data_IF_625101917503
#
_entry.id   IF_625101917503
#
_cell.length_a   1.000
_cell.length_b   1.000
_cell.length_c   1.000
_cell.angle_alpha   90.00
_cell.angle_beta   90.00
_cell.angle_gamma   90.00
#
_symmetry.space_group_name_H-M   'P 1'
#
loop_
_entity.id
_entity.type
_entity.pdbx_description
1 polymer ?
#
# COMPACT_ATOMS: atom_id res chain seq x y z
N UNK A 1 1.47 15.84 -35.54
CA UNK A 1 0.58 15.92 -34.31
C UNK A 1 1.49 14.24 -33.43
N UNK A 2 1.69 14.24 -32.33
CA UNK A 2 1.86 13.33 -31.38
C UNK A 2 0.36 12.73 -31.20
N UNK A 3 0.43 10.99 -31.36
CA UNK A 3 -0.47 10.35 -31.41
C UNK A 3 -1.08 10.53 -30.28
N UNK A 4 -1.75 11.42 -29.63
CA UNK A 4 -2.03 11.17 -28.51
C UNK A 4 -3.78 10.21 -27.85
N UNK A 5 -3.34 9.39 -27.32
CA UNK A 5 -4.20 8.55 -26.47
C UNK A 5 -5.62 9.03 -26.36
N UNK A 6 -6.87 8.99 -26.46
CA UNK A 6 -8.17 9.42 -26.32
C UNK A 6 -8.18 9.46 -24.67
N UNK A 7 -9.05 10.19 -24.67
CA UNK A 7 -9.85 9.84 -22.84
C UNK A 7 -9.95 8.10 -22.43
N UNK A 8 -10.79 7.66 -23.53
CA UNK A 8 -11.64 6.81 -23.11
C UNK A 8 -10.68 5.42 -23.32
N UNK A 9 -9.76 5.75 -24.08
CA UNK A 9 -8.98 4.46 -23.98
C UNK A 9 -7.97 4.55 -22.99
N UNK A 10 -7.68 5.87 -22.41
CA UNK A 10 -7.04 6.44 -21.15
C UNK A 10 -7.65 5.33 -19.77
N UNK A 11 -8.90 6.32 -19.36
CA UNK A 11 -9.77 5.52 -18.40
C UNK A 11 -9.79 3.67 -19.06
N UNK A 12 -10.04 3.30 -19.56
CA UNK A 12 -9.98 1.84 -20.32
C UNK A 12 -8.63 1.38 -19.66
N UNK A 13 -7.85 1.26 -20.23
CA UNK A 13 -6.29 1.37 -19.71
C UNK A 13 -6.08 1.07 -18.43
N UNK A 14 -6.52 2.27 -17.50
CA UNK A 14 -5.70 2.77 -16.20
C UNK A 14 -6.94 1.72 -15.54
N UNK A 15 -7.97 1.74 -15.45
CA UNK A 15 -9.03 1.10 -14.70
C UNK A 15 -9.20 -0.51 -15.03
N UNK A 16 -8.37 -1.11 -16.19
CA UNK A 16 -8.11 -2.60 -16.30
C UNK A 16 -6.67 -2.85 -15.35
N UNK A 17 -5.70 -1.42 -15.69
CA UNK A 17 -4.84 -1.79 -14.31
C UNK A 17 -4.80 -1.92 -13.09
N UNK A 18 -5.81 -1.29 -13.35
CA UNK A 18 -6.24 -0.80 -11.36
C UNK A 18 -6.99 -2.53 -11.06
N UNK A 19 -7.33 -2.96 -11.97
CA UNK A 19 -8.08 -3.99 -11.55
C UNK A 19 -7.22 -5.22 -11.56
N UNK A 20 -5.56 -5.52 -11.69
CA UNK A 20 -5.00 -6.20 -11.44
C UNK A 20 -4.89 -6.99 -13.23
N UNK A 21 -5.49 -6.30 -14.58
CA UNK A 21 -5.21 -7.04 -15.91
C UNK A 21 -3.88 -6.81 -15.96
N UNK A 22 -3.27 -7.41 -16.96
CA UNK A 22 -1.35 -8.01 -17.63
C UNK A 22 -1.46 -7.00 -18.64
N UNK A 23 -0.02 -6.29 -18.29
CA UNK A 23 -0.28 -5.48 -19.67
C UNK A 23 -0.64 -6.20 -20.64
N UNK A 24 0.09 -7.35 -20.89
CA UNK A 24 -0.52 -7.80 -22.54
C UNK A 24 -1.91 -8.36 -22.70
N UNK A 25 -2.30 -8.65 -21.84
CA UNK A 25 -3.89 -8.59 -21.31
C UNK A 25 -4.75 -7.41 -22.27
N UNK A 26 -3.75 -6.05 -21.62
CA UNK A 26 -4.44 -5.00 -21.83
C UNK A 26 -4.12 -4.91 -23.46
N UNK A 27 -3.71 -4.81 -23.79
CA UNK A 27 -2.46 -4.58 -25.31
C UNK A 27 -3.91 -5.34 -26.12
N UNK A 28 -3.88 -6.59 -25.87
CA UNK A 28 -4.74 -7.70 -26.89
C UNK A 28 -6.54 -7.03 -26.50
N UNK A 29 -6.70 -6.13 -25.58
CA UNK A 29 -8.10 -5.48 -25.16
C UNK A 29 -8.34 -4.39 -26.17
N UNK A 30 -7.38 -3.95 -25.67
CA UNK A 30 -7.76 -2.05 -26.15
C UNK A 30 -6.59 -1.89 -27.50
N UNK A 31 -6.00 -3.01 -28.21
CA UNK A 31 -5.22 -2.58 -29.50
C UNK A 31 -4.28 -1.01 -29.02
N UNK A 32 -4.02 -1.38 -27.96
CA UNK A 32 -2.76 -0.20 -27.59
C UNK A 32 -1.29 -1.06 -27.38
N UNK A 33 -0.47 -0.76 -27.88
CA UNK A 33 0.94 -1.36 -27.69
C UNK A 33 1.32 -1.29 -26.42
N UNK A 34 2.12 -1.70 -25.53
CA UNK A 34 2.01 -2.69 -24.21
C UNK A 34 3.06 -0.80 -23.72
N UNK A 35 4.22 -0.47 -24.48
CA UNK A 35 4.91 0.81 -23.94
C UNK A 35 4.27 1.78 -23.58
N UNK A 36 2.75 1.95 -24.32
CA UNK A 36 2.20 2.72 -24.21
C UNK A 36 1.35 2.94 -23.09
N UNK A 37 1.06 1.34 -22.92
CA UNK A 37 0.16 1.52 -21.75
C UNK A 37 1.14 1.50 -20.66
N UNK A 38 2.22 1.24 -20.65
CA UNK A 38 3.44 1.17 -19.61
C UNK A 38 3.64 2.75 -19.16
N UNK A 39 3.72 3.54 -20.49
CA UNK A 39 4.23 5.19 -20.24
C UNK A 39 2.97 5.63 -19.20
N UNK A 40 1.79 5.14 -19.46
CA UNK A 40 0.60 6.10 -19.28
C UNK A 40 0.52 5.59 -17.43
N UNK A 41 0.54 4.31 -17.37
CA UNK A 41 0.77 3.55 -16.13
C UNK A 41 0.99 4.43 -15.37
N UNK A 42 2.57 4.61 -15.50
CA UNK A 42 3.64 5.17 -14.73
C UNK A 42 2.80 6.53 -14.55
N UNK A 43 2.75 7.56 -15.59
CA UNK A 43 2.35 9.18 -15.13
C UNK A 43 1.05 9.20 -14.44
N UNK A 44 0.47 8.17 -14.80
CA UNK A 44 -0.98 8.29 -14.01
C UNK A 44 -0.52 7.86 -12.53
N UNK A 45 0.15 6.96 -12.39
CA UNK A 45 0.77 6.37 -11.02
C UNK A 45 1.16 7.50 -10.06
N UNK A 46 1.95 8.49 -10.78
CA UNK A 46 3.10 9.17 -9.75
C UNK A 46 1.68 10.58 -9.34
N UNK A 47 0.86 10.97 -10.56
CA UNK A 47 -0.20 11.68 -10.74
C UNK A 47 -1.06 11.50 -9.11
N UNK A 48 -1.19 9.93 -9.01
CA UNK A 48 -1.63 9.52 -8.19
C UNK A 48 -1.26 9.55 -6.64
N UNK A 49 0.13 9.51 -6.69
CA UNK A 49 1.04 9.67 -5.65
C UNK A 49 0.75 11.15 -4.77
N UNK A 50 1.07 11.96 -6.23
CA UNK A 50 1.01 13.09 -5.44
C UNK A 50 -0.91 13.63 -5.34
N UNK A 51 -1.81 13.35 -5.88
CA UNK A 51 -3.37 13.39 -5.80
C UNK A 51 -2.98 12.79 -3.98
N UNK A 52 -2.68 11.85 -3.61
CA UNK A 52 -2.94 11.27 -2.67
C UNK A 52 -2.30 12.22 -1.33
N UNK A 53 -0.59 12.42 -1.99
CA UNK A 53 -0.22 13.43 -0.62
C UNK A 53 -1.56 14.99 -0.76
N UNK A 54 -1.63 15.55 -1.69
CA UNK A 54 -2.57 16.81 -1.48
C UNK A 54 -3.95 16.51 -0.96
N UNK A 55 -4.83 15.34 -0.79
CA UNK A 55 -6.13 14.85 -0.15
C UNK A 55 -6.09 14.63 0.93
N UNK A 56 -4.99 13.75 1.31
CA UNK A 56 -4.80 13.28 2.57
C UNK A 56 -4.39 13.77 3.68
N UNK A 57 -4.74 14.90 4.19
CA UNK A 57 -4.23 15.93 5.22
C UNK A 57 -5.35 16.58 6.02
N UNK A 58 -4.97 16.55 7.16
CA UNK A 58 -5.67 16.81 8.34
C UNK A 58 -6.72 15.74 8.86
N UNK A 59 -6.54 14.68 9.22
CA UNK A 59 -7.14 13.46 8.74
C UNK A 59 -7.95 13.33 10.16
N UNK A 60 -8.68 12.82 10.79
CA UNK A 60 -9.44 12.47 12.28
C UNK A 60 -9.09 10.79 12.19
N UNK A 61 -8.41 9.82 11.46
CA UNK A 61 -8.19 8.97 12.14
C UNK A 61 -8.16 8.95 13.59
N UNK A 62 -9.00 7.93 14.04
CA UNK A 62 -9.24 7.16 15.50
C UNK A 62 -8.26 5.98 15.90
N UNK A 63 -7.93 4.98 14.85
CA UNK A 63 -7.20 4.01 15.05
C UNK A 63 -6.88 3.14 13.39
N UNK A 64 -5.08 3.59 13.54
CA UNK A 64 -4.19 3.18 12.29
C UNK A 64 -3.70 1.49 13.05
N UNK A 65 -3.65 0.97 11.82
CA UNK A 65 -2.90 -0.30 11.44
C UNK A 65 -2.36 -0.20 10.72
N UNK A 66 -0.55 -0.64 10.63
CA UNK A 66 1.15 -0.34 9.90
C UNK A 66 1.19 -2.03 9.78
N UNK A 67 2.01 -2.08 8.68
CA UNK A 67 2.35 -3.09 8.15
C UNK A 67 3.35 -2.99 6.57
N UNK A 68 4.44 -3.90 6.21
CA UNK A 68 4.46 -3.91 5.21
C UNK A 68 4.70 -5.28 4.59
N UNK A 69 4.63 -4.99 3.03
CA UNK A 69 4.27 -6.00 2.13
C UNK A 69 5.81 -6.29 1.39
N UNK A 70 6.41 -7.14 1.04
CA UNK A 70 7.46 -7.80 0.30
C UNK A 70 7.26 -7.35 -0.90
N UNK A 71 7.83 -7.16 -2.26
CA UNK A 71 8.05 -7.48 -3.50
C UNK A 71 9.68 -7.45 -3.77
N UNK A 72 9.87 -7.28 -5.45
CA UNK A 72 10.83 -6.95 -5.49
C UNK A 72 10.86 -6.43 -6.97
N UNK A 73 12.25 -5.95 -7.20
CA UNK A 73 12.19 -5.40 -8.91
C UNK A 73 13.17 -6.26 -9.52
N UNK A 74 13.49 -6.41 -10.42
CA UNK A 74 14.22 -6.95 -11.04
C UNK A 74 14.50 -8.31 -11.09
N UNK A 75 15.04 -8.57 -9.95
CA UNK A 75 15.21 -10.14 -9.38
C UNK A 75 14.94 -9.69 -7.86
N UNK A 76 14.71 -11.53 -7.44
CA UNK A 76 15.12 -11.17 -5.97
C UNK A 76 16.18 -11.29 -5.64
N UNK A 77 15.72 -11.43 -3.98
CA UNK A 77 17.49 -10.60 -3.45
C UNK A 77 18.61 -11.77 -3.88
N UNK A 78 17.97 -12.89 -3.18
CA UNK A 78 18.92 -14.53 -3.76
C UNK A 78 19.69 -14.45 -5.00
N UNK A 79 18.93 -13.69 -5.96
CA UNK A 79 19.51 -13.81 -7.30
C UNK A 79 20.51 -12.66 -7.86
N UNK A 80 20.02 -11.38 -6.61
CA UNK A 80 21.12 -9.97 -7.28
C UNK A 80 22.55 -10.51 -7.41
N UNK A 81 23.10 -9.54 -8.10
CA UNK A 81 24.75 -9.88 -8.55
C UNK A 81 25.54 -8.58 -8.35
N UNK A 82 26.84 -8.96 -7.76
CA UNK A 82 27.57 -7.57 -8.05
C UNK A 82 27.54 -7.34 -10.04
N UNK A 83 27.03 -5.80 -9.68
CA UNK A 83 27.12 -5.00 -10.79
C UNK A 83 25.91 -4.57 -11.23
N UNK A 84 24.60 -5.71 -10.60
CA UNK A 84 23.23 -5.17 -10.42
C UNK A 84 23.05 -3.33 -9.74
N UNK A 85 22.33 -2.94 -10.58
CA UNK A 85 21.64 -1.37 -10.22
C UNK A 85 21.22 -1.51 -8.62
N UNK A 86 21.32 -0.58 -7.67
CA UNK A 86 20.72 -0.51 -6.51
C UNK A 86 19.19 -0.29 -5.93
N UNK A 87 18.48 -0.31 -7.37
CA UNK A 87 17.52 -0.52 -7.58
C UNK A 87 16.65 -1.75 -8.00
N UNK A 88 17.84 -2.85 -7.57
CA UNK A 88 17.37 -4.20 -8.21
C UNK A 88 17.23 -5.06 -6.47
N UNK A 89 16.19 -5.86 -6.67
CA UNK A 89 16.07 -6.39 -4.98
C UNK A 89 14.84 -6.63 -4.51
N UNK A 90 14.92 -6.71 -3.30
CA UNK A 90 13.60 -6.84 -2.18
C UNK A 90 13.25 -5.69 -2.18
N UNK A 91 12.08 -5.02 -2.38
CA UNK A 91 11.37 -4.23 -2.06
C UNK A 91 10.32 -3.59 -0.66
N UNK A 92 9.98 -2.93 0.17
CA UNK A 92 8.94 -3.49 0.87
C UNK A 92 8.29 -2.04 0.63
N UNK A 93 6.79 -2.15 0.90
CA UNK A 93 5.67 -1.21 0.89
C UNK A 93 5.27 -1.16 2.17
N UNK A 94 5.64 -0.01 2.84
CA UNK A 94 5.31 0.08 4.30
C UNK A 94 3.22 0.96 4.06
N UNK A 95 2.39 0.25 4.68
CA UNK A 95 1.38 1.09 4.40
C UNK A 95 0.49 1.70 5.83
N UNK A 96 -0.21 2.18 6.15
CA UNK A 96 -1.41 2.30 6.98
C UNK A 96 -2.87 2.29 6.48
N UNK A 97 -3.66 1.68 7.58
CA UNK A 97 -5.04 1.65 7.14
C UNK A 97 -5.79 2.01 8.10
N UNK A 98 -6.82 3.12 8.13
CA UNK A 98 -7.84 3.47 9.39
C UNK A 98 -8.74 2.40 9.54
N UNK A 99 -8.82 1.66 10.71
CA UNK A 99 -9.58 0.52 10.65
C UNK A 99 -11.19 0.86 11.05
N UNK A 100 -11.38 2.19 11.01
CA UNK A 100 -13.09 2.61 10.86
C UNK A 100 -13.23 2.74 9.40
N UNK A 101 -12.80 3.29 8.58
CA UNK A 101 -13.54 4.01 7.21
C UNK A 101 -12.46 2.97 6.43
N UNK A 102 -11.60 2.55 6.42
CA UNK A 102 -10.55 1.52 5.80
C UNK A 102 -9.76 2.64 4.66
N UNK A 103 -9.72 3.88 5.30
CA UNK A 103 -8.77 4.65 4.27
C UNK A 103 -7.26 4.29 4.97
N UNK A 104 -6.74 4.54 3.28
CA UNK A 104 -4.96 4.81 3.20
C UNK A 104 -4.45 5.86 3.32
N UNK A 105 -4.38 6.36 4.49
CA UNK A 105 -3.71 7.62 4.76
C UNK A 105 -2.39 7.88 3.75
N UNK A 106 -1.39 7.17 3.77
CA UNK A 106 -0.25 6.72 3.72
C UNK A 106 0.47 5.77 2.97
N UNK A 107 1.45 5.53 2.11
CA UNK A 107 2.19 4.49 1.68
C UNK A 107 3.76 4.70 1.34
N UNK A 108 4.53 3.92 1.43
CA UNK A 108 6.20 4.46 1.33
C UNK A 108 6.89 3.22 0.88
N UNK A 109 7.02 3.22 -0.42
CA UNK A 109 7.99 2.58 -0.85
C UNK A 109 9.60 2.29 -0.84
N UNK A 110 10.00 1.14 0.01
CA UNK A 110 11.42 1.46 0.42
C UNK A 110 11.88 0.12 0.71
N UNK A 111 13.06 0.35 1.81
CA UNK A 111 13.81 -0.72 2.00
C UNK A 111 13.37 -1.12 3.55
N UNK A 112 13.50 -2.67 4.30
CA UNK A 112 12.94 -2.78 5.05
C UNK A 112 13.64 -1.97 6.29
N UNK A 113 14.28 -1.00 6.94
CA UNK A 113 15.25 -0.47 7.34
C UNK A 113 14.40 0.79 8.37
N UNK A 114 15.04 1.28 9.38
CA UNK A 114 14.67 2.38 9.74
C UNK A 114 14.33 3.40 9.03
N UNK A 115 15.13 3.99 8.43
CA UNK A 115 15.57 4.90 7.51
C UNK A 115 14.04 5.41 7.03
N UNK A 116 13.47 4.21 6.22
CA UNK A 116 12.36 3.70 5.50
C UNK A 116 10.61 4.42 6.73
N UNK A 117 11.18 3.24 7.72
CA UNK A 117 10.34 3.56 8.64
C UNK A 117 9.80 4.75 9.02
N UNK A 118 11.03 5.31 9.42
CA UNK A 118 10.78 7.28 10.20
C UNK A 118 10.19 7.78 9.56
N UNK A 119 10.71 8.26 7.74
CA UNK A 119 9.88 8.46 6.49
C UNK A 119 8.42 8.03 6.55
N UNK A 120 8.23 7.01 6.51
CA UNK A 120 6.80 6.51 6.45
C UNK A 120 6.01 6.87 7.34
N UNK A 121 6.56 7.18 8.86
CA UNK A 121 5.63 6.89 10.04
C UNK A 121 5.30 8.96 10.30
N UNK A 122 6.93 9.49 10.05
CA UNK A 122 6.83 11.02 9.70
C UNK A 122 5.70 11.73 8.94
N UNK A 123 5.51 10.87 7.47
CA UNK A 123 4.65 11.22 6.95
C UNK A 123 3.12 11.04 7.16
N UNK A 124 3.20 9.69 7.92
CA UNK A 124 2.09 9.56 8.52
C UNK A 124 1.22 10.23 9.49
N UNK A 125 1.83 11.02 10.77
CA UNK A 125 1.71 12.16 11.25
C UNK A 125 1.63 13.22 10.78
N UNK A 126 2.43 13.90 9.73
CA UNK A 126 1.82 14.97 9.53
C UNK A 126 0.34 14.84 8.63
N UNK A 127 -0.15 14.14 8.15
CA UNK A 127 -1.63 13.65 7.76
C UNK A 127 -2.66 13.82 9.03
N UNK A 128 -2.00 13.89 10.11
CA UNK A 128 -3.17 13.52 11.39
C UNK A 128 -3.39 15.16 11.60
N UNK A 129 -4.57 15.31 12.03
CA UNK A 129 -4.66 16.12 13.06
C UNK A 129 -5.47 15.87 14.75
N UNK A 130 -5.62 14.83 15.06
CA UNK A 130 -5.91 14.36 16.45
C UNK A 130 -5.09 13.03 16.67
N UNK A 131 -5.42 12.99 18.11
CA UNK A 131 -4.40 11.89 18.46
C UNK A 131 -4.93 10.58 18.20
N UNK A 132 -4.47 9.91 18.11
CA UNK A 132 -4.57 8.61 17.04
C UNK A 132 -3.84 6.69 17.87
N UNK A 133 -4.62 6.55 17.82
CA UNK A 133 -4.33 4.90 18.30
C UNK A 133 -3.45 3.71 17.39
N UNK A 134 -1.94 3.37 17.36
CA UNK A 134 -1.96 3.06 16.53
C UNK A 134 -1.55 1.32 16.99
N UNK A 135 -1.56 0.90 15.87
CA UNK A 135 -0.87 -0.81 16.16
C UNK A 135 -0.54 -1.29 15.15
N UNK A 136 0.85 -1.94 15.00
CA UNK A 136 1.61 -2.38 14.66
C UNK A 136 2.46 -4.11 14.81
N UNK A 137 2.79 -4.65 13.39
CA UNK A 137 3.40 -6.48 13.77
C UNK A 137 4.64 -5.63 15.12
N UNK A 138 5.61 -7.02 15.21
CA UNK A 138 7.16 -6.79 16.01
C UNK A 138 8.16 -6.23 15.60
N UNK A 139 7.85 -5.34 14.10
CA UNK A 139 9.10 -4.63 13.66
C UNK A 139 9.29 -3.82 14.31
N UNK A 140 10.93 -3.74 14.82
CA UNK A 140 11.53 -2.67 15.70
C UNK A 140 11.75 -1.46 15.34
N UNK A 141 11.84 -1.44 13.53
CA UNK A 141 12.14 0.07 13.77
C UNK A 141 10.86 0.63 13.69
N UNK A 142 9.60 0.14 13.82
CA UNK A 142 8.08 1.15 14.28
C UNK A 142 8.42 1.88 15.77
N UNK A 143 9.18 1.17 16.40
CA UNK A 143 9.31 1.90 17.93
C UNK A 143 9.91 3.33 17.93
N UNK A 144 10.71 3.24 17.68
CA UNK A 144 11.43 4.37 17.23
C UNK A 144 10.65 5.89 16.41
N UNK A 145 10.45 4.88 15.15
CA UNK A 145 9.85 6.07 13.88
C UNK A 145 8.85 6.42 14.80
N UNK A 146 7.58 5.86 15.56
CA UNK A 146 6.44 6.42 16.37
C UNK A 146 6.40 7.05 17.64
N UNK A 147 7.92 6.86 17.87
CA UNK A 147 8.35 7.89 18.80
C UNK A 147 8.90 9.35 18.67
N UNK A 148 9.59 9.03 17.45
CA UNK A 148 10.30 10.55 17.01
C UNK A 148 9.11 11.68 16.06
N UNK A 149 8.11 10.39 15.26
CA UNK A 149 7.23 11.12 15.12
C UNK A 149 5.77 12.10 15.42
N UNK A 150 5.59 11.36 16.57
CA UNK A 150 4.14 11.39 17.12
C UNK A 150 4.77 12.39 18.83
N UNK A 151 5.52 11.46 19.27
CA UNK A 151 5.89 12.10 20.66
C UNK A 151 4.78 11.37 21.74
N UNK A 152 4.55 12.30 22.84
CA UNK A 152 3.33 12.01 23.62
C UNK A 152 1.98 11.82 22.97
N UNK A 153 2.07 12.27 21.84
CA UNK A 153 0.52 12.32 20.99
C UNK A 153 0.26 10.97 20.21
N UNK A 154 0.14 9.89 21.12
CA UNK A 154 -0.05 8.41 20.29
C UNK A 154 -0.55 7.41 21.54
N UNK A 155 -1.30 6.51 21.41
CA UNK A 155 -1.62 5.53 21.71
C UNK A 155 -0.75 4.01 21.22
N UNK A 156 -0.15 3.57 21.33
CA UNK A 156 0.88 2.73 20.70
C UNK A 156 1.14 1.31 21.19
N UNK A 157 0.64 0.55 20.82
CA UNK A 157 0.64 -1.08 20.53
C UNK A 157 1.48 -1.94 19.60
N UNK A 158 2.55 -3.21 19.83
CA UNK A 158 2.66 -3.90 19.20
C UNK A 158 1.68 -5.16 19.24
N UNK A 159 1.28 -5.79 18.29
CA UNK A 159 1.19 -7.10 18.32
C UNK A 159 2.20 -8.54 17.90
N UNK A 160 3.06 -9.34 18.79
CA UNK A 160 3.85 -9.79 18.37
C UNK A 160 3.39 -11.34 18.51
N UNK A 161 3.65 -11.69 17.42
CA UNK A 161 2.23 -13.32 16.70
C UNK A 161 3.78 -14.48 17.14
N UNK A 162 3.75 -15.57 17.83
CA UNK A 162 4.25 -15.78 18.53
C UNK A 162 4.03 -17.93 17.26
N UNK A 163 4.84 -17.56 16.28
CA UNK A 163 4.23 -18.70 14.84
C UNK A 163 5.05 -20.18 15.74
N UNK A 164 4.08 -21.17 15.13
CA UNK A 164 4.45 -22.61 15.69
C UNK A 164 5.74 -23.71 14.53
N UNK A 165 6.46 -24.24 15.34
CA UNK A 165 7.48 -25.03 14.29
C UNK A 165 6.65 -25.84 13.58
N UNK A 166 6.58 -25.83 12.40
CA UNK A 166 6.27 -27.04 11.74
C UNK A 166 7.03 -27.39 10.55
N UNK A 167 6.51 -28.85 10.57
CA UNK A 167 7.71 -29.63 9.55
C UNK A 167 8.39 -28.68 8.21
N UNK A 168 9.52 -29.11 7.95
CA UNK A 168 9.84 -28.07 6.58
C UNK A 168 9.11 -28.61 5.32
N UNK A 169 8.22 -29.13 5.05
CA UNK A 169 7.28 -29.40 3.69
C UNK A 169 6.36 -28.55 3.26
N UNK A 170 5.90 -28.40 4.94
CA UNK A 170 4.67 -27.42 4.61
C UNK A 170 4.99 -25.84 4.43
N UNK A 171 6.15 -25.02 5.06
CA UNK A 171 6.26 -24.02 5.16
C UNK A 171 6.47 -23.08 4.15
N UNK A 172 6.42 -24.02 2.64
CA UNK A 172 6.45 -23.18 1.15
C UNK A 172 4.88 -22.08 1.32
N UNK A 173 4.21 -23.18 1.31
CA UNK A 173 2.73 -22.10 0.40
C UNK A 173 2.19 -21.55 2.08
N UNK A 174 1.99 -22.36 3.44
CA UNK A 174 1.11 -22.09 4.09
C UNK A 174 2.08 -21.68 5.21
N UNK A 175 1.67 -20.28 6.17
CA UNK A 175 2.20 -19.61 7.41
C UNK A 175 2.04 -20.83 8.44
N UNK A 176 3.22 -21.03 9.50
CA UNK A 176 2.98 -21.67 10.32
C UNK A 176 1.75 -21.00 11.41
N UNK A 177 0.97 -22.12 12.10
CA UNK A 177 -0.16 -21.39 13.33
C UNK A 177 0.32 -20.60 14.03
N UNK A 178 -0.58 -20.01 14.17
CA UNK A 178 -0.28 -18.71 15.19
C UNK A 178 -0.16 -19.33 16.76
N UNK A 179 0.56 -19.85 17.69
CA UNK A 179 0.22 -20.21 18.75
C UNK A 179 -0.27 -19.51 19.50
N UNK A 180 0.59 -18.46 19.91
CA UNK A 180 -0.14 -16.88 21.03
C UNK A 180 0.40 -15.83 20.46
N UNK A 181 -0.07 -15.00 20.75
CA UNK A 181 -0.31 -13.49 20.15
C UNK A 181 0.42 -12.40 21.38
N UNK A 182 0.86 -11.80 21.52
CA UNK A 182 1.28 -10.76 22.81
C UNK A 182 0.93 -9.44 22.59
N UNK A 183 0.32 -8.74 22.86
CA UNK A 183 0.14 -7.65 23.35
C UNK A 183 0.91 -6.25 24.05
N UNK A 184 2.14 -6.06 23.00
CA UNK A 184 3.06 -5.13 24.06
C UNK A 184 2.63 -3.03 23.72
N UNK A 185 2.15 -2.90 24.91
CA UNK A 185 2.25 -1.40 25.01
C UNK A 185 3.37 -0.54 25.23
N UNK A 186 3.48 0.26 24.07
CA UNK A 186 5.20 1.16 24.20
C UNK A 186 4.71 2.80 24.42
N UNK A 187 3.80 3.60 24.09
CA UNK A 187 3.29 4.66 24.49
C UNK A 187 1.52 4.84 24.87
N UNK A 188 0.97 6.12 25.81
CA UNK A 188 0.08 6.09 26.04
C UNK A 188 -0.82 5.01 26.94
N UNK A 189 -2.12 5.14 26.42
CA UNK A 189 -3.55 4.50 27.13
C UNK A 189 -4.17 3.85 25.64
N UNK A 190 -3.36 2.62 25.00
CA UNK A 190 -4.21 2.32 24.20
C UNK A 190 -5.64 1.66 24.41
N UNK A 191 -6.42 1.63 23.95
CA UNK A 191 -7.68 0.61 23.92
C UNK A 191 -7.17 -1.03 23.85
N UNK A 192 -7.28 -1.98 24.78
CA UNK A 192 -6.43 -2.85 24.50
C UNK A 192 -7.76 -4.37 23.88
N UNK A 193 -8.94 -3.98 23.27
CA UNK A 193 -9.52 -4.85 23.00
C UNK A 193 -9.41 -4.24 21.46
N UNK A 194 -9.02 -3.29 20.99
CA UNK A 194 -8.63 -2.30 19.78
C UNK A 194 -7.63 -2.71 19.35
N UNK A 195 -6.83 -3.03 20.08
CA UNK A 195 -4.82 -3.61 19.67
C UNK A 195 -5.25 -4.50 18.28
N UNK A 196 -5.38 -4.77 17.28
CA UNK A 196 -4.97 -5.15 15.92
C UNK A 196 -4.50 -4.98 14.49
N UNK A 197 -4.04 -5.94 14.13
CA UNK A 197 -3.24 -5.69 12.78
C UNK A 197 -4.23 -6.64 11.57
N UNK A 198 -5.51 -7.24 11.97
CA UNK A 198 -6.52 -7.46 11.20
C UNK A 198 -6.74 -6.89 9.76
N UNK A 199 -6.95 -5.76 10.24
CA UNK A 199 -7.61 -4.79 8.83
C UNK A 199 -6.24 -4.68 8.09
N UNK A 200 -5.12 -4.36 8.21
CA UNK A 200 -4.16 -4.07 7.40
C UNK A 200 -3.68 -5.49 6.65
N UNK A 201 -4.01 -6.83 7.97
CA UNK A 201 -3.54 -8.04 7.14
C UNK A 201 -4.27 -8.07 5.57
N UNK A 202 -5.36 -7.78 6.06
CA UNK A 202 -6.58 -8.08 4.61
C UNK A 202 -6.12 -7.19 3.78
N UNK A 203 -5.67 -5.72 4.12
CA UNK A 203 -5.58 -5.12 2.83
C UNK A 203 -4.53 -5.31 2.38
N UNK A 204 -3.38 -5.83 3.11
CA UNK A 204 -2.18 -6.67 2.27
C UNK A 204 -2.36 -7.79 1.53
N UNK A 205 -3.45 -9.03 1.21
CA UNK A 205 -3.97 -9.98 1.21
C UNK A 205 -4.56 -9.56 -0.43
N UNK A 206 -5.59 -8.50 0.16
CA UNK A 206 -6.37 -7.48 -0.85
C UNK A 206 -5.53 -7.46 -1.87
N UNK A 207 -4.45 -6.24 -1.78
CA UNK A 207 -3.55 -5.72 -2.55
C UNK A 207 -2.41 -6.60 -2.97
N UNK A 208 -2.04 -7.88 -2.83
CA UNK A 208 -1.75 -9.23 -4.06
C UNK A 208 -2.53 -9.66 -4.60
N UNK A 209 -3.72 -9.49 -4.41
CA UNK A 209 -5.17 -9.88 -5.05
C UNK A 209 -5.00 -9.12 -6.95
N UNK A 210 -5.42 -7.86 -6.59
CA UNK A 210 -5.06 -6.91 -7.33
C UNK A 210 -3.68 -6.33 -7.99
N UNK A 211 -2.53 -6.42 -7.34
CA UNK A 211 -1.52 -6.12 -8.12
C UNK A 211 -0.47 -7.45 -7.48
N UNK A 212 -0.51 -7.43 -9.22
CA UNK A 212 0.42 -8.99 -9.55
C UNK A 212 2.21 -8.86 -9.23
N UNK A 213 2.39 -7.12 -9.40
CA UNK A 213 3.71 -7.08 -8.64
C UNK A 213 4.44 -7.94 -7.42
N UNK A 214 3.36 -7.57 -6.18
CA UNK A 214 3.32 -8.14 -4.95
C UNK A 214 3.17 -9.90 -5.07
N UNK A 215 2.74 -10.74 -5.36
CA UNK A 215 2.29 -11.74 -5.72
C UNK A 215 3.71 -12.23 -5.03
N UNK A 216 4.01 -13.65 -4.63
CA UNK A 216 5.21 -14.38 -3.84
C UNK A 216 5.62 -15.16 -5.30
N UNK A 217 4.48 -15.43 -5.70
CA UNK A 217 5.43 -16.31 -6.92
C UNK A 217 4.88 -15.46 -8.58
N UNK A 218 5.12 -14.66 -8.91
CA UNK A 218 4.61 -14.06 -10.12
C UNK A 218 6.13 -13.93 -11.35
N UNK A 219 5.64 -13.71 -12.47
CA UNK A 219 6.13 -12.97 -13.50
C UNK A 219 6.08 -11.96 -14.07
N UNK A 220 4.81 -11.51 -13.05
CA UNK A 220 4.27 -9.92 -13.48
C UNK A 220 4.85 -9.04 -12.50
N UNK A 221 6.59 -9.17 -11.95
CA UNK A 221 7.14 -7.94 -11.24
C UNK A 221 7.88 -7.35 -11.90
N UNK A 222 8.03 -5.54 -11.20
CA UNK A 222 8.52 -4.41 -12.17
C UNK A 222 10.20 -4.97 -12.33
N UNK A 223 10.76 -4.25 -13.85
CA UNK A 223 11.90 -4.35 -13.96
C UNK A 223 12.74 -3.25 -13.54
N UNK A 224 12.02 -1.87 -13.41
CA UNK A 224 12.30 -0.58 -12.54
C UNK A 224 11.59 -0.35 -11.62
N UNK A 225 12.03 0.50 -10.29
CA UNK A 225 11.91 0.97 -9.45
C UNK A 225 10.76 1.96 -9.18
N UNK A 226 10.92 2.81 -10.62
CA UNK A 226 10.01 4.19 -10.89
C UNK A 226 8.25 3.22 -11.41
N UNK A 227 8.63 2.26 -11.69
CA UNK A 227 7.25 1.32 -12.25
C UNK A 227 6.53 0.62 -11.16
N UNK A 228 7.04 0.52 -10.15
CA UNK A 228 6.64 -0.42 -9.39
C UNK A 228 5.96 0.81 -8.02
N UNK A 229 6.99 1.83 -8.26
CA UNK A 229 6.09 2.77 -6.96
C UNK A 229 5.22 3.56 -7.66
N UNK A 230 4.86 3.51 -9.34
CA UNK A 230 3.95 4.70 -9.53
C UNK A 230 2.67 3.25 -9.78
N UNK A 231 2.86 1.95 -9.77
CA UNK A 231 1.68 0.67 -9.70
C UNK A 231 1.34 0.62 -8.02
N UNK A 232 2.30 1.42 -7.27
CA UNK A 232 1.63 1.43 -6.09
C UNK A 232 0.44 2.58 -5.66
N UNK A 233 0.82 3.61 -6.17
CA UNK A 233 0.15 4.84 -5.88
C UNK A 233 -0.93 4.87 -6.62
N UNK A 234 -0.93 4.15 -8.36
CA UNK A 234 -2.77 3.60 -8.76
C UNK A 234 -3.46 3.15 -8.03
N UNK A 235 -2.65 1.83 -7.38
CA UNK A 235 -3.39 0.62 -6.53
C UNK A 235 -4.43 1.41 -5.55
N UNK A 236 -3.34 2.58 -4.40
CA UNK A 236 -4.08 2.97 -3.32
C UNK A 236 -5.49 4.08 -3.51
N UNK A 237 -4.75 5.00 -5.02
CA UNK A 237 -5.82 5.87 -4.82
C UNK A 237 -7.07 5.57 -5.70
N UNK A 238 -6.88 4.11 -6.54
CA UNK A 238 -7.95 3.50 -7.09
C UNK A 238 -8.80 2.78 -5.67
N UNK A 239 -8.12 2.68 -4.98
CA UNK A 239 -8.79 1.77 -3.59
C UNK A 239 -9.10 2.57 -2.59
N UNK A 240 -8.80 3.84 -2.67
CA UNK A 240 -9.01 4.92 -1.49
C UNK A 240 -10.45 5.84 -2.46
N UNK A 241 -10.21 6.06 -3.92
CA UNK A 241 -11.50 7.03 -4.27
C UNK A 241 -12.42 6.62 -4.97
N UNK A 242 -12.50 5.21 -5.49
CA UNK A 242 -12.97 4.39 -7.16
C UNK A 242 -13.39 3.55 -6.47
N UNK A 243 -12.68 2.66 -6.09
CA UNK A 243 -13.41 1.18 -5.32
C UNK A 243 -14.34 1.12 -3.98
N UNK A 244 -15.64 0.99 -4.28
CA UNK A 244 -16.52 0.53 -3.09
C UNK A 244 -16.45 -0.27 -2.14
N UNK A 245 -16.39 -0.28 -0.62
CA UNK A 245 -15.91 -1.27 0.02
C UNK A 245 -17.35 -2.19 0.76
N UNK A 246 -17.70 -3.10 0.60
CA UNK A 246 -18.89 -3.77 0.66
C UNK A 246 -19.32 -3.44 2.44
N UNK A 247 -18.22 -3.54 3.20
CA UNK A 247 -18.25 -3.47 4.45
C UNK A 247 -18.97 -1.98 5.17
N UNK A 248 -18.16 -0.79 4.63
CA UNK A 248 -18.46 0.57 4.91
C UNK A 248 -19.50 1.15 3.42
N UNK A 249 -19.73 0.56 2.42
CA UNK A 249 -21.28 0.86 1.70
C UNK A 249 -20.61 2.08 0.50
N UNK A 250 -19.22 2.70 0.47
CA UNK A 250 -19.09 3.63 0.07
C UNK A 250 -17.45 3.68 -0.37
N UNK A 251 -16.66 4.45 -0.78
CA UNK A 251 -15.04 4.72 -1.35
C UNK A 251 -14.68 5.25 0.13
N UNK A 252 -13.09 4.45 0.65
CA UNK A 252 -12.38 4.82 1.94
C UNK A 252 -12.52 6.48 2.25
N UNK A 253 -12.28 7.18 1.17
CA UNK A 253 -11.97 8.53 1.16
C UNK A 253 -13.36 9.16 1.30
N UNK A 254 -14.42 8.85 0.87
CA UNK A 254 -16.05 9.25 1.75
C UNK A 254 -16.25 9.13 2.68
N UNK A 255 -15.80 7.86 3.40
CA UNK A 255 -16.34 7.19 4.65
C UNK A 255 -15.27 7.93 6.14
N UNK A 256 -14.19 8.77 5.36
CA UNK A 256 -13.21 9.48 6.27
C UNK A 256 -13.13 11.02 5.90
N UNK A 257 -14.54 11.66 5.21
CA UNK A 257 -14.69 12.97 4.62
C UNK A 257 -13.59 13.74 3.66
N UNK A 258 -13.02 12.38 3.09
CA UNK A 258 -11.92 13.26 2.18
C UNK A 258 -12.50 13.91 1.10
N UNK A 259 -13.44 13.45 0.77
CA UNK A 259 -14.68 13.90 -0.52
C UNK A 259 -16.04 13.45 -0.22
N UNK A 260 -16.79 13.97 -0.90
CA UNK A 260 -18.62 13.58 -0.55
C UNK A 260 -18.97 12.66 -1.85
N UNK A 261 -18.43 12.53 -2.86
CA UNK A 261 -18.76 11.99 -3.96
C UNK A 261 -18.04 10.73 -4.39
N UNK A 262 -18.95 9.58 -5.13
CA UNK A 262 -17.97 8.65 -5.75
C UNK A 262 -17.28 8.69 -6.98
N UNK A 263 -15.90 8.65 -7.10
CA UNK A 263 -15.18 9.04 -8.32
C UNK A 263 -15.26 7.93 -9.10
N UNK A 264 -15.45 7.70 -10.74
CA UNK A 264 -14.95 6.96 -11.70
C UNK A 264 -13.60 7.01 -11.85
N UNK A 265 -13.43 6.18 -12.44
CA UNK A 265 -11.76 5.84 -13.46
C UNK A 265 -12.00 7.34 -13.67
N UNK A 266 -12.46 7.78 -14.73
CA UNK A 266 -12.28 8.68 -15.58
C UNK A 266 -12.16 10.07 -14.43
N UNK A 267 -13.03 10.38 -13.22
CA UNK A 267 -12.28 11.13 -12.18
C UNK A 267 -10.43 11.16 -11.48
N UNK A 268 -10.66 10.14 -11.79
CA UNK A 268 -9.11 9.53 -10.76
C UNK A 268 -8.40 9.95 -11.67
N UNK A 269 -8.34 10.01 -13.35
CA UNK A 269 -7.36 10.01 -14.28
C UNK A 269 -7.40 11.53 -14.46
N UNK A 270 -8.75 12.26 -15.05
CA UNK A 270 -8.13 13.89 -14.76
C UNK A 270 -7.60 14.22 -13.60
N UNK A 271 -7.94 13.81 -12.03
CA UNK A 271 -7.21 14.83 -11.42
C UNK A 271 -5.53 13.92 -11.25
N UNK A 272 -5.56 13.07 -11.68
CA UNK A 272 -3.73 12.67 -11.79
C UNK A 272 -3.27 12.54 -12.91
N UNK A 273 -3.65 13.83 -13.84
CA UNK A 273 -3.45 13.82 -15.18
C UNK A 273 -1.88 14.78 -15.00
#
# INVERSE_FOLDING_TARGET
MANVLNTDKQIAIIGALAEGSSIRSIERMTDVHRDTIMRLGVRIGQGCTALMDEKMRGLSCKRLEMDEIWGFVGKKERNVKLGDGPAVGSVWTFCAIDADTKLVPAFKVGERNPATANAFVADVASRMKTRVQISTDGLRAYVGAIENAFGADVDYAQIVKVYGSEEIDNRRYSPSGVISSEKKIFSGSPDVDLISTSYIERLNATTRLHMRRLTRLTLAFSKKRENFEAAVGLHFAYYNFVKRHNTIRCTPAMAAGVTNTFWSVGNLVEAAA
#
